data_IF_929637742036
#
_entry.id   IF_929637742036
#
_cell.length_a   1.000
_cell.length_b   1.000
_cell.length_c   1.000
_cell.angle_alpha   90.00
_cell.angle_beta   90.00
_cell.angle_gamma   90.00
#
_symmetry.space_group_name_H-M   'P 1'
#
loop_
_entity.id
_entity.type
_entity.pdbx_description
1 polymer ?
#
# COMPACT_ATOMS: atom_id res chain seq x y z
N UNK A 1 8.47 7.13 19.15
CA UNK A 1 7.13 7.01 18.55
C UNK A 1 7.32 8.05 17.48
N UNK A 2 7.92 8.87 17.20
CA UNK A 2 8.94 9.58 15.87
C UNK A 2 9.41 8.39 14.71
N UNK A 3 9.71 7.40 15.37
CA UNK A 3 10.34 6.46 14.12
C UNK A 3 9.12 5.81 13.36
N UNK A 4 8.08 5.21 14.14
CA UNK A 4 6.64 4.61 13.45
C UNK A 4 6.39 5.59 12.92
N UNK A 5 5.90 6.85 12.97
CA UNK A 5 5.67 7.84 12.16
C UNK A 5 6.48 8.25 11.36
N UNK A 6 7.47 7.85 11.14
CA UNK A 6 8.60 8.08 9.81
C UNK A 6 8.04 7.11 9.04
N UNK A 7 8.35 5.93 9.53
CA UNK A 7 8.31 4.89 8.37
C UNK A 7 6.47 4.44 7.75
N UNK A 8 5.82 5.00 8.52
CA UNK A 8 4.29 4.50 8.06
C UNK A 8 4.26 6.03 7.26
N UNK A 9 4.71 7.29 7.20
CA UNK A 9 4.38 7.83 6.36
C UNK A 9 5.41 8.37 5.15
N UNK A 10 6.55 7.28 5.41
CA UNK A 10 7.59 7.22 4.10
C UNK A 10 6.60 6.03 3.55
N UNK A 11 6.35 4.66 3.98
CA UNK A 11 5.22 4.08 3.17
C UNK A 11 4.05 4.44 2.28
N UNK A 12 3.54 5.78 2.64
CA UNK A 12 1.83 6.34 2.85
C UNK A 12 2.76 7.12 1.39
N UNK A 13 3.92 8.13 1.47
CA UNK A 13 4.53 8.51 0.48
C UNK A 13 4.67 7.74 -0.57
N UNK A 14 5.38 6.38 -0.65
CA UNK A 14 5.47 5.90 -1.54
C UNK A 14 4.32 5.37 -2.43
N UNK A 15 2.83 4.78 -1.96
CA UNK A 15 1.83 4.48 -1.66
C UNK A 15 0.89 5.67 -2.91
N UNK A 16 1.36 7.10 -2.44
CA UNK A 16 0.79 8.26 -3.79
C UNK A 16 1.80 8.31 -4.77
N UNK A 17 3.19 8.45 -4.49
CA UNK A 17 4.17 8.47 -5.46
C UNK A 17 3.64 7.63 -6.40
N UNK A 18 3.75 5.66 -6.81
CA UNK A 18 3.56 5.12 -7.36
C UNK A 18 1.79 4.99 -8.11
N UNK A 19 0.63 5.33 -6.77
CA UNK A 19 -0.34 5.43 -7.78
C UNK A 19 -0.47 6.81 -8.60
N UNK A 20 0.22 7.99 -8.94
CA UNK A 20 0.46 8.81 -9.40
C UNK A 20 0.77 8.51 -10.81
N UNK A 21 2.14 7.77 -10.39
CA UNK A 21 2.88 7.03 -11.41
C UNK A 21 1.97 6.60 -12.48
N UNK A 22 1.69 5.23 -12.00
CA UNK A 22 0.49 4.65 -12.46
C UNK A 22 -0.86 5.05 -13.55
N UNK A 23 -1.36 6.39 -13.14
CA UNK A 23 -2.30 7.21 -13.63
C UNK A 23 -1.62 7.70 -14.72
N UNK A 24 -0.01 8.18 -14.72
CA UNK A 24 0.30 8.85 -15.98
C UNK A 24 0.87 8.17 -16.58
N UNK A 25 0.88 6.66 -16.68
CA UNK A 25 1.67 5.47 -17.57
C UNK A 25 0.62 4.84 -18.11
N UNK A 26 -0.63 4.46 -17.38
CA UNK A 26 -1.56 3.69 -18.07
C UNK A 26 -2.87 4.74 -18.22
N UNK A 27 -3.16 5.00 -19.16
CA UNK A 27 -4.60 5.14 -19.99
C UNK A 27 -5.77 4.82 -20.25
N UNK A 28 -5.79 3.10 -19.69
CA UNK A 28 -7.08 2.34 -19.80
C UNK A 28 -7.61 2.33 -18.19
N UNK A 29 -8.60 2.53 -17.93
CA UNK A 29 -8.92 2.67 -16.36
C UNK A 29 -8.76 0.72 -15.93
N UNK A 30 -8.67 -0.33 -16.95
CA UNK A 30 -8.79 -1.58 -16.36
C UNK A 30 -6.91 -1.90 -16.53
N UNK A 31 -6.36 -0.98 -16.93
CA UNK A 31 -4.95 -1.37 -16.77
C UNK A 31 -4.33 -0.61 -15.69
N UNK A 32 -4.74 0.46 -15.07
CA UNK A 32 -4.64 1.21 -14.05
C UNK A 32 -5.42 0.38 -12.96
N UNK A 33 -6.26 -0.28 -12.99
CA UNK A 33 -6.90 -0.89 -11.56
C UNK A 33 -5.47 -2.29 -11.45
N UNK A 34 -5.17 -3.19 -12.69
CA UNK A 34 -4.47 -4.15 -12.66
C UNK A 34 -3.16 -3.99 -12.10
N UNK A 35 -2.63 -3.15 -12.58
CA UNK A 35 -1.25 -2.58 -12.03
C UNK A 35 -1.28 -2.02 -10.72
N UNK A 36 -2.75 -1.17 -10.29
CA UNK A 36 -2.23 -0.72 -8.77
C UNK A 36 -3.24 -1.64 -8.17
N UNK A 37 -3.97 -2.79 -8.43
CA UNK A 37 -4.12 -3.93 -7.37
C UNK A 37 -2.64 -5.01 -7.15
N UNK A 38 -1.71 -5.41 -8.38
CA UNK A 38 -0.59 -5.93 -7.68
C UNK A 38 0.44 -5.03 -7.15
N UNK A 39 0.58 -3.85 -7.11
CA UNK A 39 2.08 -3.13 -6.78
C UNK A 39 1.64 -2.78 -5.25
N UNK A 40 0.33 -2.64 -4.90
CA UNK A 40 -0.23 -2.45 -3.07
C UNK A 40 -0.22 -4.35 -2.86
N UNK A 41 -0.73 -4.87 -3.89
CA UNK A 41 -0.10 -6.71 -3.00
C UNK A 41 0.89 -6.51 -2.48
N UNK A 42 2.40 -6.29 -3.77
CA UNK A 42 3.45 -6.34 -3.79
C UNK A 42 3.94 -5.65 -2.45
N UNK A 43 3.63 -4.57 -1.92
CA UNK A 43 3.90 -3.93 -1.20
C UNK A 43 3.65 -4.46 0.22
N UNK A 44 2.30 -4.41 0.30
CA UNK A 44 1.67 -5.24 1.41
C UNK A 44 2.47 -6.42 1.58
N UNK A 45 2.62 -7.45 1.16
CA UNK A 45 3.95 -8.73 1.31
C UNK A 45 5.20 -8.24 1.72
N UNK A 46 5.61 -7.32 0.72
CA UNK A 46 7.09 -6.54 1.41
C UNK A 46 7.21 -6.16 2.79
N UNK A 47 6.30 -5.12 2.96
CA UNK A 47 5.67 -4.59 4.85
C UNK A 47 5.42 -6.04 5.57
N UNK A 48 4.64 -7.19 5.10
CA UNK A 48 4.64 -8.41 5.89
C UNK A 48 5.49 -9.02 5.99
N UNK A 49 6.69 -9.00 5.35
CA UNK A 49 8.28 -9.71 5.81
C UNK A 49 8.91 -8.92 6.10
N UNK A 50 8.83 -7.50 6.01
CA UNK A 50 9.85 -7.02 7.28
C UNK A 50 8.83 -7.36 8.60
N UNK A 51 7.88 -6.84 8.52
CA UNK A 51 7.38 -7.44 9.92
C UNK A 51 7.61 -8.28 10.52
N UNK A 52 7.34 -9.43 10.02
CA UNK A 52 7.87 -11.13 10.44
C UNK A 52 9.31 -10.78 10.45
N UNK A 53 10.38 -10.63 9.58
CA UNK A 53 11.48 -10.68 9.87
C UNK A 53 12.06 -10.03 11.54
N UNK A 54 11.41 -8.50 11.24
CA UNK A 54 11.71 -7.97 12.73
C UNK A 54 11.27 -8.53 13.84
N UNK A 55 9.56 -8.91 13.72
CA UNK A 55 9.11 -9.81 14.88
C UNK A 55 9.89 -10.99 15.51
N UNK A 56 10.58 -11.46 14.58
CA UNK A 56 11.74 -12.49 15.04
C UNK A 56 12.73 -12.46 15.36
N UNK A 57 13.55 -11.32 14.77
CA UNK A 57 14.85 -10.91 15.19
C UNK A 57 15.04 -10.06 16.95
N UNK A 58 13.75 -9.40 16.95
CA UNK A 58 12.89 -8.53 18.45
C UNK A 58 11.77 -8.63 18.59
N UNK A 59 11.37 -9.23 19.51
CA UNK A 59 9.56 -9.76 19.82
C UNK A 59 9.41 -8.36 20.07
N UNK A 60 9.89 -7.54 20.50
CA UNK A 60 9.32 -5.80 21.13
C UNK A 60 9.94 -4.82 20.28
N UNK A 61 10.07 -5.21 18.97
CA UNK A 61 10.84 -3.96 18.63
C UNK A 61 9.88 -3.08 17.74
N UNK A 62 9.90 -1.87 18.40
CA UNK A 62 8.75 -0.66 17.69
C UNK A 62 9.00 -0.72 15.97
N UNK A 63 10.39 -1.17 15.41
CA UNK A 63 9.71 -1.57 14.28
C UNK A 63 8.70 -2.53 13.55
N UNK A 64 8.61 -3.82 14.19
CA UNK A 64 7.77 -4.51 13.82
C UNK A 64 6.68 -3.88 13.73
N UNK A 65 6.29 -3.29 14.47
CA UNK A 65 4.82 -2.53 14.87
C UNK A 65 4.41 -1.58 14.25
N UNK A 66 5.74 -0.55 13.69
CA UNK A 66 5.47 -0.02 12.41
C UNK A 66 5.02 -0.54 11.19
N UNK A 67 5.46 -1.65 10.81
CA UNK A 67 5.35 -1.98 9.48
C UNK A 67 4.41 -2.96 9.11
N UNK A 68 3.91 -3.14 10.52
CA UNK A 68 2.81 -4.30 10.47
C UNK A 68 1.09 -3.54 10.13
N UNK A 69 1.27 -1.60 10.88
CA UNK A 69 0.21 -0.86 11.16
C UNK A 69 0.69 -0.01 9.54
N UNK A 70 1.55 0.18 9.04
CA UNK A 70 1.97 0.02 7.54
C UNK A 70 0.97 -0.75 6.82
N UNK A 71 1.54 -1.71 6.85
CA UNK A 71 0.84 -2.87 5.66
C UNK A 71 -0.60 -3.12 6.20
N UNK A 72 -1.53 -2.91 7.17
CA UNK A 72 -2.79 -2.25 7.78
C UNK A 72 -3.23 -1.21 6.67
N UNK A 73 -2.70 -0.13 6.69
CA UNK A 73 -3.32 1.39 6.88
C UNK A 73 -3.01 1.24 4.86
N UNK A 74 -1.59 0.33 4.44
CA UNK A 74 -1.91 0.17 2.73
C UNK A 74 -2.61 -0.46 2.27
N UNK A 75 -3.21 -1.51 2.82
CA UNK A 75 -4.12 -2.65 2.55
C UNK A 75 -5.85 -1.89 2.41
N UNK A 76 -5.81 -0.79 3.39
CA UNK A 76 -7.41 -0.41 3.46
C UNK A 76 -7.16 0.61 2.55
N UNK A 77 -6.34 1.07 2.14
CA UNK A 77 -6.14 2.40 1.17
C UNK A 77 -5.90 1.79 -0.57
N UNK A 78 -5.03 0.62 -0.29
CA UNK A 78 -5.17 0.08 -2.03
C UNK A 78 -6.62 -0.52 -2.20
N UNK A 79 -7.40 -1.19 -1.20
CA UNK A 79 -8.61 -1.96 -1.23
C UNK A 79 -9.51 -0.59 -1.39
N UNK A 80 -9.45 0.47 -1.06
CA UNK A 80 -10.86 1.84 -1.06
C UNK A 80 -10.40 2.29 -2.73
N UNK A 81 -8.81 2.45 -3.51
CA UNK A 81 -9.23 2.69 -4.22
C UNK A 81 -9.21 1.73 -5.27
N UNK A 82 -8.76 0.64 -5.21
CA UNK A 82 -9.66 -0.51 -6.28
C UNK A 82 -11.00 -0.43 -6.49
N UNK A 83 -11.65 -0.55 -5.04
CA UNK A 83 -13.23 -0.45 -5.23
C UNK A 83 -13.49 0.92 -5.83
N UNK A 84 -12.69 2.01 -5.35
CA UNK A 84 -14.13 3.41 -6.26
C UNK A 84 -13.45 3.38 -7.33
N UNK A 85 -12.44 2.72 -8.06
CA UNK A 85 -12.30 2.73 -9.90
C UNK A 85 -13.53 1.92 -10.18
N UNK A 86 -14.10 0.70 -9.95
CA UNK A 86 -14.60 -0.34 -10.21
C UNK A 86 -16.23 0.44 -10.06
N UNK A 87 -16.40 1.37 -8.98
CA UNK A 87 -17.67 1.87 -8.82
C UNK A 87 -17.64 3.23 -9.73
N UNK A 88 -16.35 3.57 -10.08
CA UNK A 88 -17.03 4.63 -11.25
C UNK A 88 -17.17 4.26 -12.59
N UNK A 89 -16.31 3.00 -13.08
CA UNK A 89 -16.47 2.38 -14.34
C UNK A 89 -17.88 1.58 -14.39
N UNK A 90 -18.64 1.64 -13.56
CA UNK A 90 -19.80 0.92 -13.26
C UNK A 90 -21.23 2.04 -13.74
N UNK A 91 -20.71 3.17 -12.66
CA UNK A 91 -21.88 4.63 -13.30
C UNK A 91 -21.60 4.98 -14.79
N UNK A 92 -20.47 5.03 -14.95
CA UNK A 92 -20.16 5.86 -16.34
C UNK A 92 -20.58 4.83 -17.73
N UNK A 93 -20.94 3.37 -17.29
CA UNK A 93 -21.36 2.37 -18.55
C UNK A 93 -22.68 2.39 -18.24
#
# INVERSE_FOLDING_TARGET
>A
MEQIKKIIGLNLVILVAYTVLIQLIAQDGLKILVVTFYTVMAHTLINGILTTFFLFKDQDSPLSKAFFLSAVLIMLIGFSSCWGNVFISDLIR
#
